data_IF_310285249420
#
_entry.id   IF_310285249420
#
_cell.length_a   1.000
_cell.length_b   1.000
_cell.length_c   1.000
_cell.angle_alpha   90.00
_cell.angle_beta   90.00
_cell.angle_gamma   90.00
#
_symmetry.space_group_name_H-M   'P 1'
#
loop_
_entity.id
_entity.type
_entity.pdbx_description
1 polymer ?
#
# COMPACT_ATOMS: atom_id res chain seq x y z
N UNK A 1 -22.35 -32.40 24.19
CA UNK A 1 -21.03 -31.22 24.29
C UNK A 1 -20.12 -32.34 24.44
N UNK A 2 -19.32 -32.16 22.96
CA UNK A 2 -18.05 -32.30 22.75
C UNK A 2 -16.89 -31.26 22.82
N UNK A 3 -16.14 -31.11 23.60
CA UNK A 3 -14.67 -30.30 23.73
C UNK A 3 -14.36 -30.57 22.59
N UNK A 4 -13.76 -29.61 21.66
CA UNK A 4 -12.53 -29.51 20.85
C UNK A 4 -11.56 -29.10 21.59
N UNK A 5 -10.87 -30.17 21.98
CA UNK A 5 -9.52 -30.06 22.02
C UNK A 5 -8.55 -29.23 20.80
N UNK A 6 -8.41 -28.32 21.31
CA UNK A 6 -7.13 -27.21 20.16
C UNK A 6 -6.07 -28.24 19.96
N UNK A 7 -5.72 -28.82 18.88
CA UNK A 7 -4.55 -29.17 19.07
C UNK A 7 -3.73 -28.08 18.57
N UNK A 8 -2.73 -27.64 19.46
CA UNK A 8 -1.94 -26.56 19.51
C UNK A 8 -0.17 -27.32 18.89
N UNK A 9 -0.40 -27.13 17.53
CA UNK A 9 0.73 -27.49 16.36
C UNK A 9 0.60 -26.65 15.19
N UNK A 10 -0.41 -26.16 15.09
CA UNK A 10 -0.37 -25.34 12.89
C UNK A 10 -0.34 -23.63 13.96
N UNK A 11 0.70 -23.21 13.48
CA UNK A 11 0.34 -21.53 13.57
C UNK A 11 -0.48 -20.87 12.68
N UNK A 12 -1.34 -20.21 13.60
CA UNK A 12 -2.74 -20.14 12.73
C UNK A 12 -2.10 -18.91 11.89
N UNK A 13 -2.96 -18.73 10.49
CA UNK A 13 -2.41 -18.03 9.91
C UNK A 13 -3.42 -16.03 10.20
N UNK A 14 -2.81 -15.33 9.33
CA UNK A 14 -3.36 -13.99 9.82
C UNK A 14 -3.43 -13.59 7.95
N UNK A 15 -4.34 -12.83 7.85
CA UNK A 15 -4.48 -12.41 6.86
C UNK A 15 -4.63 -10.84 6.69
N UNK A 16 -3.73 -10.48 6.15
CA UNK A 16 -3.73 -8.94 5.68
C UNK A 16 -4.64 -8.49 4.64
N UNK A 17 -5.29 -7.28 4.79
CA UNK A 17 -6.53 -6.81 3.51
C UNK A 17 -6.19 -5.03 3.65
N UNK A 18 -4.68 -4.73 2.27
CA UNK A 18 -5.30 -3.45 2.46
C UNK A 18 -5.73 -2.88 1.12
N UNK A 19 -7.25 -1.61 1.43
CA UNK A 19 -8.27 -1.37 0.90
C UNK A 19 -7.15 -0.17 0.14
N UNK A 20 -6.67 0.44 -1.07
CA UNK A 20 -6.76 1.43 -1.98
C UNK A 20 -7.97 1.81 -2.55
N UNK A 21 -7.61 3.12 -3.20
CA UNK A 21 -8.74 3.56 -4.00
C UNK A 21 -8.88 2.34 -5.35
N UNK A 22 -7.80 1.95 -5.70
CA UNK A 22 -7.82 1.51 -7.24
C UNK A 22 -8.04 -0.26 -6.91
N UNK A 23 -6.95 -0.43 -6.04
CA UNK A 23 -6.56 -2.13 -6.17
C UNK A 23 -6.59 -2.25 -4.35
N UNK A 24 -7.76 -3.01 -4.04
CA UNK A 24 -7.56 -4.12 -2.83
C UNK A 24 -6.64 -5.09 -2.31
N UNK A 25 -5.57 -5.22 -1.80
CA UNK A 25 -4.16 -5.92 -1.94
C UNK A 25 -4.55 -6.88 -0.81
N UNK A 26 -3.98 -8.24 -0.44
CA UNK A 26 -3.99 -9.24 0.46
C UNK A 26 -2.81 -10.25 0.58
N UNK A 27 -2.47 -10.24 2.00
CA UNK A 27 -1.57 -11.23 2.12
C UNK A 27 -1.75 -12.14 3.32
N UNK A 28 -1.20 -13.19 2.87
CA UNK A 28 -1.57 -14.25 3.76
C UNK A 28 -0.27 -14.83 4.84
N UNK A 29 -0.40 -15.08 5.55
CA UNK A 29 0.99 -14.35 7.01
C UNK A 29 1.01 -15.82 7.77
N UNK A 30 1.91 -16.87 7.55
CA UNK A 30 2.01 -17.48 8.62
C UNK A 30 3.38 -17.04 9.70
N UNK A 31 3.55 -16.43 10.78
CA UNK A 31 4.45 -15.75 11.78
C UNK A 31 4.60 -14.60 11.04
N UNK A 32 6.35 -14.30 10.90
CA UNK A 32 6.90 -13.56 9.89
C UNK A 32 6.96 -14.05 8.37
N UNK A 33 6.48 -15.31 7.85
CA UNK A 33 6.54 -15.72 6.19
C UNK A 33 4.95 -15.61 5.87
N UNK A 34 5.40 -14.27 4.71
CA UNK A 34 4.02 -14.03 4.02
C UNK A 34 4.65 -15.40 2.82
N UNK A 35 3.15 -16.10 2.62
CA UNK A 35 3.03 -17.43 2.52
C UNK A 35 2.01 -17.00 0.90
N UNK A 36 1.43 -16.37 0.87
CA UNK A 36 0.50 -16.01 -0.51
C UNK A 36 0.11 -14.18 -0.51
N UNK A 37 0.21 -14.20 -1.54
CA UNK A 37 -0.55 -12.52 -2.13
C UNK A 37 -1.63 -12.66 -3.31
N UNK A 38 -2.53 -11.57 -3.03
CA UNK A 38 -2.92 -11.73 -4.50
C UNK A 38 -3.98 -10.04 -4.18
N UNK A 39 -4.47 -9.48 -5.39
CA UNK A 39 -5.09 -8.35 -5.58
C UNK A 39 -6.29 -8.39 -6.80
N UNK A 40 -7.44 -7.69 -6.18
CA UNK A 40 -8.82 -7.36 -6.71
C UNK A 40 -8.77 -5.82 -7.44
N UNK A 41 -9.23 -5.89 -8.10
CA UNK A 41 -9.59 -4.30 -8.34
C UNK A 41 -10.86 -3.72 -6.88
N UNK A 42 -10.49 -2.66 -6.84
CA UNK A 42 -11.34 -2.12 -5.64
C UNK A 42 -12.99 -1.45 -6.06
N UNK A 43 -13.96 -2.08 -5.80
CA UNK A 43 -15.15 -1.38 -6.39
C UNK A 43 -15.83 -0.27 -5.99
N UNK A 44 -16.86 0.57 -6.11
CA UNK A 44 -17.14 1.71 -5.83
C UNK A 44 -18.17 1.32 -4.62
N UNK A 45 -18.07 0.24 -4.62
CA UNK A 45 -19.10 -0.22 -3.20
C UNK A 45 -19.61 -1.90 -3.08
N UNK A 46 -19.37 -2.48 -1.91
CA UNK A 46 -19.21 -3.90 -1.65
C UNK A 46 -20.05 -4.12 -0.53
N UNK A 47 -20.81 -5.58 -0.50
CA UNK A 47 -21.72 -6.12 0.42
C UNK A 47 -20.63 -6.78 1.72
N UNK A 48 -20.55 -7.10 2.90
CA UNK A 48 -20.18 -7.99 3.35
C UNK A 48 -20.25 -9.60 2.72
N UNK A 49 -20.72 -9.92 2.22
CA UNK A 49 -21.40 -11.19 1.59
C UNK A 49 -20.30 -11.19 0.17
N UNK A 50 -20.49 -10.11 -0.53
CA UNK A 50 -19.53 -10.20 -1.32
C UNK A 50 -17.61 -10.29 -0.83
N UNK A 51 -17.49 -9.42 0.14
CA UNK A 51 -16.24 -9.39 0.59
C UNK A 51 -15.29 -10.65 1.23
N UNK A 52 -16.72 -11.40 1.37
CA UNK A 52 -16.62 -12.73 2.49
C UNK A 52 -16.29 -14.06 1.22
N UNK A 53 -17.35 -13.83 0.01
CA UNK A 53 -17.10 -14.60 -1.16
C UNK A 53 -16.01 -14.60 -1.83
N UNK A 54 -15.19 -13.12 -1.86
CA UNK A 54 -14.45 -12.42 -2.88
C UNK A 54 -12.71 -13.52 -1.65
N UNK A 55 -12.80 -13.65 -0.45
CA UNK A 55 -11.63 -13.77 0.15
C UNK A 55 -12.04 -15.99 0.07
N UNK A 56 -13.12 -16.17 0.52
CA UNK A 56 -13.31 -17.49 0.71
C UNK A 56 -13.00 -18.39 -1.00
N UNK A 57 -13.33 -17.65 -1.79
CA UNK A 57 -13.05 -18.27 -3.15
C UNK A 57 -11.12 -18.86 -3.35
N UNK A 58 -10.64 -16.71 -2.61
CA UNK A 58 -9.38 -17.17 -3.34
C UNK A 58 -8.33 -18.32 -2.41
N UNK A 59 -9.33 -18.06 -1.05
CA UNK A 59 -8.10 -19.07 -0.02
C UNK A 59 -8.64 -20.29 -0.30
N UNK A 60 -9.92 -21.15 -0.62
CA UNK A 60 -10.50 -22.31 -1.55
C UNK A 60 -9.28 -22.70 -2.74
N UNK A 61 -9.17 -21.80 -3.76
CA UNK A 61 -8.79 -22.17 -5.06
C UNK A 61 -7.66 -21.83 -5.63
N UNK A 62 -6.34 -21.31 -4.14
CA UNK A 62 -5.06 -21.00 -4.26
C UNK A 62 -4.57 -21.66 -2.70
N UNK A 63 -5.37 -21.68 -1.95
CA UNK A 63 -4.62 -21.65 -0.64
C UNK A 63 -5.04 -22.82 0.07
N UNK A 64 -5.40 -23.90 -0.29
CA UNK A 64 -6.22 -25.36 -0.27
C UNK A 64 -7.28 -25.23 1.16
N UNK A 65 -8.22 -24.38 1.07
CA UNK A 65 -8.94 -23.61 2.06
C UNK A 65 -8.40 -23.52 3.11
N UNK A 66 -7.28 -22.76 3.28
CA UNK A 66 -6.35 -22.40 4.78
C UNK A 66 -7.18 -21.69 5.82
N UNK A 67 -7.38 -22.44 6.86
CA UNK A 67 -8.14 -21.82 7.74
C UNK A 67 -7.62 -20.28 8.47
N UNK A 68 -7.85 -19.11 8.74
CA UNK A 68 -7.61 -17.75 8.73
C UNK A 68 -7.90 -17.71 10.56
N UNK A 69 -6.95 -17.59 11.23
CA UNK A 69 -7.32 -17.00 12.56
C UNK A 69 -7.38 -15.49 12.70
N UNK A 70 -7.20 -14.74 12.18
CA UNK A 70 -6.59 -13.37 13.15
C UNK A 70 -6.59 -12.38 11.11
N UNK A 71 -7.08 -10.92 11.34
CA UNK A 71 -7.22 -10.64 10.29
C UNK A 71 -6.29 -9.10 10.64
N UNK A 72 -6.12 -8.04 9.52
CA UNK A 72 -5.85 -6.71 10.05
C UNK A 72 -6.18 -6.01 8.65
N UNK A 73 -6.73 -5.03 8.89
CA UNK A 73 -7.50 -3.95 7.84
C UNK A 73 -6.44 -2.75 7.54
N UNK A 74 -6.10 -2.35 6.40
CA UNK A 74 -5.51 -1.14 6.12
C UNK A 74 -6.62 -0.77 5.24
N UNK A 75 -7.29 0.46 5.45
CA UNK A 75 -8.11 1.37 4.48
C UNK A 75 -8.14 2.64 3.96
N UNK A 76 -7.92 2.86 3.22
CA UNK A 76 -8.11 4.59 2.75
C UNK A 76 -9.56 5.15 2.04
N UNK A 77 -10.50 4.31 2.22
CA UNK A 77 -12.01 3.98 1.63
C UNK A 77 -12.69 3.37 2.89
N UNK A 78 -13.44 4.71 3.42
CA UNK A 78 -14.19 4.33 4.53
C UNK A 78 -15.49 3.66 3.82
N UNK A 79 -16.00 4.18 2.82
CA UNK A 79 -17.35 3.33 2.17
C UNK A 79 -17.24 1.95 2.37
N UNK A 80 -15.47 1.33 1.95
CA UNK A 80 -15.75 -0.35 2.35
C UNK A 80 -15.46 -0.94 3.23
N UNK A 81 -14.69 -0.04 4.36
CA UNK A 81 -14.08 -0.49 5.64
C UNK A 81 -14.72 -1.57 5.97
N UNK A 82 -16.34 -0.91 6.80
CA UNK A 82 -17.33 -1.80 7.50
C UNK A 82 -17.52 -3.01 6.90
N UNK A 83 -17.49 -3.44 5.73
CA UNK A 83 -18.24 -4.34 4.75
C UNK A 83 -17.21 -5.12 4.42
N UNK A 84 -15.97 -4.96 4.86
CA UNK A 84 -14.48 -5.49 4.91
C UNK A 84 -14.48 -6.16 6.29
N UNK A 85 -14.50 -5.24 7.39
CA UNK A 85 -14.47 -5.67 8.58
C UNK A 85 -15.27 -7.00 9.18
N UNK A 86 -16.70 -6.63 8.55
CA UNK A 86 -17.70 -8.00 8.94
C UNK A 86 -17.30 -8.92 8.15
N UNK A 87 -16.92 -8.94 7.17
CA UNK A 87 -16.79 -10.38 6.06
C UNK A 87 -15.67 -11.36 6.67
N UNK A 88 -14.31 -10.76 7.34
CA UNK A 88 -13.38 -10.75 8.08
C UNK A 88 -13.71 -11.60 9.50
N UNK A 89 -14.72 -10.44 9.66
CA UNK A 89 -14.49 -11.02 11.35
C UNK A 89 -16.07 -12.46 11.39
N UNK A 90 -16.27 -12.75 10.42
CA UNK A 90 -17.02 -13.97 10.07
C UNK A 90 -15.85 -14.64 9.85
N UNK A 91 -15.04 -14.79 8.50
CA UNK A 91 -14.11 -15.76 8.40
C UNK A 91 -13.39 -16.33 9.00
N UNK A 92 -13.20 -15.01 10.23
CA UNK A 92 -11.88 -15.27 11.40
C UNK A 92 -12.51 -16.12 12.70
N UNK A 93 -13.53 -15.38 12.95
CA UNK A 93 -14.51 -15.88 14.12
C UNK A 93 -14.26 -14.66 14.94
N UNK A 94 -12.97 -13.60 14.63
CA UNK A 94 -12.55 -12.78 15.37
C UNK A 94 -12.77 -11.19 14.95
N UNK A 95 -12.57 -10.11 15.38
CA UNK A 95 -12.97 -8.57 14.72
C UNK A 95 -10.98 -8.50 14.35
N UNK A 96 -11.25 -7.88 13.25
CA UNK A 96 -10.21 -7.57 12.75
C UNK A 96 -9.21 -6.69 13.42
N UNK A 97 -8.46 -6.49 13.45
CA UNK A 97 -7.58 -5.31 13.59
C UNK A 97 -7.67 -4.10 12.51
N UNK A 98 -8.39 -2.72 12.88
CA UNK A 98 -7.91 -1.97 11.89
C UNK A 98 -6.97 -0.79 12.06
N UNK A 99 -6.30 -0.88 11.21
CA UNK A 99 -5.09 0.10 11.16
C UNK A 99 -5.53 1.60 10.93
N UNK A 100 -5.37 2.43 12.13
CA UNK A 100 -6.08 3.98 11.87
C UNK A 100 -5.98 4.66 13.52
N UNK A 101 -6.38 5.66 13.67
CA UNK A 101 -6.28 6.70 15.04
C UNK A 101 -6.66 5.67 15.81
N UNK A 102 -5.42 5.45 17.24
CA UNK A 102 -5.99 4.76 18.23
C UNK A 102 -5.65 3.22 18.23
N UNK A 103 -4.88 2.98 17.40
CA UNK A 103 -4.10 1.33 16.91
C UNK A 103 -2.85 1.63 17.54
N UNK A 104 -1.95 1.11 18.74
CA UNK A 104 -0.82 1.02 18.96
C UNK A 104 0.29 0.62 18.08
N UNK A 105 0.52 1.16 17.06
CA UNK A 105 1.55 0.27 15.75
C UNK A 105 3.20 0.71 16.40
N UNK A 106 3.36 1.36 17.57
CA UNK A 106 4.67 1.49 17.78
C UNK A 106 5.47 2.28 16.86
N UNK A 107 4.67 3.30 16.15
CA UNK A 107 5.48 4.66 16.02
C UNK A 107 5.19 5.73 16.26
N UNK A 108 6.37 7.00 16.44
CA UNK A 108 6.27 7.63 17.14
C UNK A 108 6.52 8.96 15.56
N UNK A 109 5.05 9.94 15.99
CA UNK A 109 4.92 10.42 14.66
C UNK A 109 5.01 12.01 15.43
N UNK A 110 5.62 12.90 14.69
CA UNK A 110 6.14 14.49 14.63
C UNK A 110 5.19 15.05 13.49
N UNK A 111 3.75 15.20 13.45
CA UNK A 111 2.76 15.32 12.93
C UNK A 111 1.39 16.66 13.23
N UNK A 112 1.70 17.50 12.71
CA UNK A 112 0.24 18.50 13.13
C UNK A 112 -1.30 17.73 13.17
N UNK A 113 -1.39 17.00 12.37
CA UNK A 113 -2.47 16.08 13.07
C UNK A 113 -2.08 14.24 12.47
N UNK A 114 -1.66 13.92 13.47
CA UNK A 114 -1.57 12.53 13.36
C UNK A 114 -2.40 11.42 12.69
N UNK A 115 -4.00 12.07 13.47
CA UNK A 115 -4.90 11.20 12.94
C UNK A 115 -5.00 11.30 11.21
N UNK A 116 -4.19 12.22 10.84
CA UNK A 116 -4.83 12.58 8.98
C UNK A 116 -3.74 11.57 7.99
N UNK A 117 -2.63 11.20 8.63
CA UNK A 117 -1.88 9.94 8.15
C UNK A 117 -2.68 8.81 8.02
N UNK A 118 -2.67 8.45 6.32
CA UNK A 118 -3.57 7.06 6.22
C UNK A 118 -2.80 5.91 6.67
N UNK A 119 -3.80 4.77 6.87
CA UNK A 119 -3.87 3.97 6.74
C UNK A 119 -2.46 2.79 6.39
N UNK A 120 -2.10 2.76 4.50
CA UNK A 120 -1.39 2.82 4.23
C UNK A 120 -0.05 3.26 4.84
N UNK A 121 0.04 4.40 4.80
CA UNK A 121 1.45 5.54 5.13
C UNK A 121 1.79 5.05 6.58
N UNK A 122 0.84 4.40 7.19
CA UNK A 122 1.25 3.70 8.37
C UNK A 122 1.89 1.91 8.38
N UNK A 123 1.56 1.62 8.03
CA UNK A 123 1.59 0.42 7.87
C UNK A 123 3.14 -0.08 7.34
N UNK A 124 3.06 0.85 5.72
CA UNK A 124 4.66 1.23 4.95
C UNK A 124 5.91 1.62 6.24
N UNK A 125 5.24 2.94 6.84
CA UNK A 125 6.50 3.14 8.15
C UNK A 125 6.72 1.71 9.05
N UNK A 126 5.53 1.15 9.20
CA UNK A 126 5.83 0.18 10.36
C UNK A 126 6.48 -0.94 9.47
N UNK A 127 6.27 -0.98 8.66
CA UNK A 127 6.73 -2.24 8.10
C UNK A 127 8.49 -1.86 7.47
N UNK A 128 8.47 -0.33 7.09
CA UNK A 128 10.09 -0.31 6.65
C UNK A 128 10.94 -0.06 7.98
N UNK A 129 10.84 0.43 8.63
CA UNK A 129 11.18 0.35 9.92
C UNK A 129 11.41 -0.88 10.96
N UNK A 130 10.64 -1.93 10.55
CA UNK A 130 11.12 -3.16 10.80
C UNK A 130 12.02 -3.69 10.02
N UNK A 131 12.31 -3.97 8.81
CA UNK A 131 12.80 -4.62 8.04
C UNK A 131 14.37 -3.79 7.62
N UNK A 132 14.24 -2.18 7.76
CA UNK A 132 15.50 -1.84 7.59
C UNK A 132 16.12 -0.67 8.47
N UNK A 133 15.38 -0.70 9.78
CA UNK A 133 15.97 0.50 10.57
C UNK A 133 15.43 1.77 10.39
N UNK A 134 16.00 2.61 10.91
CA UNK A 134 15.93 3.87 10.70
C UNK A 134 17.41 4.66 10.65
N UNK A 135 17.94 5.31 10.17
CA UNK A 135 16.42 6.91 9.50
C UNK A 135 16.35 6.23 8.15
N UNK A 136 15.42 6.39 7.57
CA UNK A 136 14.64 6.39 6.10
C UNK A 136 13.98 7.22 5.60
N UNK A 137 14.16 6.96 3.84
CA UNK A 137 12.26 7.84 3.28
C UNK A 137 11.83 6.12 2.80
N UNK A 138 10.66 5.68 2.97
CA UNK A 138 9.78 5.46 2.19
C UNK A 138 9.48 6.11 0.75
N UNK A 139 9.07 5.37 -0.46
CA UNK A 139 8.64 5.89 -1.41
C UNK A 139 7.37 4.62 -1.81
N UNK A 140 6.41 4.81 -1.70
CA UNK A 140 5.38 4.28 -2.06
C UNK A 140 4.85 4.37 -3.25
N UNK A 141 5.13 3.87 -4.53
CA UNK A 141 4.25 3.99 -6.12
C UNK A 141 3.01 3.51 -6.33
N UNK A 142 1.89 4.11 -5.65
CA UNK A 142 0.64 3.97 -5.71
C UNK A 142 0.07 4.46 -7.14
N UNK A 143 -1.38 4.74 -6.51
CA UNK A 143 -2.11 5.59 -7.33
C UNK A 143 -1.59 7.05 -7.06
N UNK A 144 -1.57 7.35 -5.86
CA UNK A 144 -0.15 8.50 -5.33
C UNK A 144 1.03 7.85 -5.13
N UNK A 145 2.24 8.77 -5.61
CA UNK A 145 3.11 8.37 -5.10
C UNK A 145 3.41 9.84 -3.76
N UNK A 146 3.56 8.57 -3.03
CA UNK A 146 4.10 8.85 -1.49
C UNK A 146 5.78 8.75 -0.95
N UNK A 147 5.76 9.74 -0.03
CA UNK A 147 7.29 9.57 0.70
C UNK A 147 7.21 10.00 1.84
N UNK A 148 7.62 8.94 2.56
CA UNK A 148 7.60 8.82 3.92
C UNK A 148 8.78 9.35 4.92
N UNK A 149 9.24 10.13 5.59
CA UNK A 149 10.35 10.71 6.25
C UNK A 149 11.14 9.85 7.39
N UNK A 150 11.21 9.12 8.02
CA UNK A 150 11.86 8.61 9.23
C UNK A 150 13.45 8.71 9.71
N UNK A 151 13.47 9.96 10.40
CA UNK A 151 14.50 10.46 11.09
C UNK A 151 15.29 10.00 11.92
N UNK A 152 16.56 9.93 12.71
CA UNK A 152 17.81 9.33 13.41
C UNK A 152 16.87 8.56 14.70
N UNK A 153 16.07 9.09 15.36
CA UNK A 153 15.37 9.14 16.53
C UNK A 153 14.34 7.58 16.19
N UNK A 154 13.87 7.88 14.46
CA UNK A 154 12.68 6.72 14.27
C UNK A 154 11.37 7.11 14.47
N UNK A 155 11.60 8.54 14.60
CA UNK A 155 9.75 9.34 14.26
C UNK A 155 9.40 9.74 12.93
N UNK A 156 8.86 9.71 12.39
CA UNK A 156 8.04 9.84 11.23
C UNK A 156 7.73 11.37 11.09
N UNK A 157 8.36 12.24 10.20
CA UNK A 157 8.86 13.65 10.66
C UNK A 157 7.39 14.02 9.26
N UNK A 158 7.22 13.34 8.69
CA UNK A 158 6.00 13.57 7.65
C UNK A 158 6.71 12.91 6.34
N UNK A 159 5.80 13.64 5.47
CA UNK A 159 5.63 13.50 3.73
C UNK A 159 5.84 13.99 2.84
N UNK A 160 5.54 13.58 1.38
CA UNK A 160 5.19 14.39 0.12
C UNK A 160 4.10 13.15 -0.29
N UNK A 161 3.04 14.08 -1.19
CA UNK A 161 1.96 13.16 -1.54
C UNK A 161 2.12 14.19 -2.82
N UNK A 162 2.08 13.15 -4.27
CA UNK A 162 2.66 13.55 -5.89
C UNK A 162 1.56 12.33 -6.22
N UNK A 163 0.79 13.32 -7.39
CA UNK A 163 0.10 12.27 -8.28
C UNK A 163 1.14 10.93 -8.64
N UNK A 164 0.85 10.01 -8.42
CA UNK A 164 1.70 8.72 -9.26
C UNK A 164 1.62 8.48 -11.05
N UNK A 165 2.10 7.41 -11.70
CA UNK A 165 2.58 7.21 -12.57
C UNK A 165 1.62 7.10 -13.69
N UNK A 166 0.40 6.16 -13.04
CA UNK A 166 -0.67 5.99 -13.77
C UNK A 166 -1.60 6.96 -13.95
N UNK A 167 -1.44 7.91 -12.76
CA UNK A 167 -2.97 8.97 -13.05
C UNK A 167 -2.39 10.02 -13.12
N UNK A 168 -0.67 10.43 -14.10
CA UNK A 168 -0.32 11.52 -14.28
C UNK A 168 -0.46 11.52 -16.01
N UNK A 169 -0.11 10.02 -16.22
CA UNK A 169 -0.37 9.86 -17.56
C UNK A 169 -1.89 9.85 -18.35
N UNK A 170 -2.67 8.90 -17.22
CA UNK A 170 -4.48 9.71 -17.36
C UNK A 170 -4.95 11.16 -17.26
N UNK A 171 -4.39 11.68 -16.25
CA UNK A 171 -4.44 13.15 -16.88
C UNK A 171 -4.01 14.20 -17.66
N UNK A 172 -2.95 13.49 -18.18
CA UNK A 172 -2.38 14.04 -19.68
C UNK A 172 -3.19 14.29 -20.23
N UNK A 173 -3.63 13.03 -20.74
CA UNK A 173 -4.78 11.99 -21.70
C UNK A 173 -6.00 12.82 -21.92
N UNK A 174 -6.48 13.21 -20.56
CA UNK A 174 -7.87 13.34 -20.37
C UNK A 174 -7.66 14.89 -20.91
N UNK A 175 -7.01 16.25 -20.34
CA UNK A 175 -6.57 17.12 -20.24
C UNK A 175 -6.43 18.00 -21.93
N UNK A 176 -5.81 16.83 -22.68
CA UNK A 176 -5.38 17.33 -24.01
C UNK A 176 -6.12 16.26 -25.40
N UNK A 177 -7.16 16.58 -25.68
CA UNK A 177 -7.98 15.88 -26.53
C UNK A 177 -7.03 15.31 -27.75
N UNK A 178 -5.90 15.81 -28.14
CA UNK A 178 -4.80 15.36 -29.28
C UNK A 178 -3.82 14.28 -28.57
N UNK A 179 -4.16 13.94 -27.86
CA UNK A 179 -2.72 13.34 -26.58
C UNK A 179 -3.34 11.71 -26.62
N UNK A 180 -2.52 10.66 -27.36
CA UNK A 180 -3.06 9.34 -27.14
C UNK A 180 -2.76 8.29 -25.54
N UNK A 181 -3.66 7.87 -25.25
CA UNK A 181 -3.05 6.65 -24.23
C UNK A 181 -1.92 5.98 -24.42
N UNK A 182 -1.29 5.84 -23.60
CA UNK A 182 0.63 5.24 -23.89
C UNK A 182 0.74 4.37 -22.67
N UNK A 183 1.67 3.34 -23.56
CA UNK A 183 2.23 2.56 -22.31
C UNK A 183 3.13 2.85 -21.46
N UNK A 184 2.74 3.17 -20.54
CA UNK A 184 3.87 3.15 -18.95
C UNK A 184 5.52 2.61 -19.44
N UNK A 185 6.56 2.81 -19.89
CA UNK A 185 7.57 2.34 -20.10
C UNK A 185 8.84 3.56 -20.00
N UNK A 186 9.57 3.14 -19.77
CA UNK A 186 10.74 3.92 -20.35
C UNK A 186 11.36 4.54 -21.63
N UNK A 187 11.31 5.05 -22.21
CA UNK A 187 11.22 5.39 -23.56
C UNK A 187 13.04 5.11 -23.77
N UNK A 188 13.75 5.31 -25.10
CA UNK A 188 15.45 5.52 -25.06
C UNK A 188 16.09 6.55 -25.66
N UNK A 189 15.02 7.49 -25.49
CA UNK A 189 15.47 8.98 -25.38
C UNK A 189 15.26 9.85 -24.32
N UNK A 190 15.51 10.79 -23.85
CA UNK A 190 14.56 11.92 -23.54
C UNK A 190 13.76 13.04 -24.23
N UNK A 191 14.64 12.74 -25.60
CA UNK A 191 13.93 13.64 -26.16
C UNK A 191 13.19 12.98 -27.22
N UNK A 192 11.43 13.04 -26.77
CA UNK A 192 10.61 12.25 -27.68
C UNK A 192 10.72 13.01 -29.42
N UNK A 193 10.88 12.10 -30.14
CA UNK A 193 10.69 12.75 -31.76
C UNK A 193 9.30 12.38 -32.41
N UNK A 194 8.54 12.00 -31.59
CA UNK A 194 6.87 12.28 -32.16
C UNK A 194 5.91 12.47 -30.37
N UNK A 195 4.99 12.36 -30.58
CA UNK A 195 3.78 12.50 -29.47
C UNK A 195 3.71 11.45 -28.73
N UNK A 196 4.00 10.15 -28.57
CA UNK A 196 4.20 8.95 -28.01
C UNK A 196 5.57 9.01 -27.14
N UNK A 197 6.81 9.53 -27.66
CA UNK A 197 8.05 8.96 -27.30
C UNK A 197 7.87 10.16 -25.88
N UNK A 198 7.82 11.44 -26.68
CA UNK A 198 7.79 12.68 -25.88
C UNK A 198 6.87 12.16 -24.40
N UNK A 199 5.63 11.92 -24.70
CA UNK A 199 5.04 11.95 -23.38
C UNK A 199 5.43 10.64 -22.54
N UNK A 200 6.20 9.69 -23.15
CA UNK A 200 6.09 8.29 -22.06
C UNK A 200 8.04 9.45 -21.65
N UNK A 201 8.87 10.22 -22.30
CA UNK A 201 9.79 10.77 -21.24
C UNK A 201 9.53 11.65 -20.19
N UNK A 202 8.30 12.62 -20.27
CA UNK A 202 7.71 13.54 -19.55
C UNK A 202 6.88 12.41 -18.19
N UNK A 203 6.26 11.63 -18.94
CA UNK A 203 5.43 10.65 -17.28
C UNK A 203 6.65 9.75 -16.85
N UNK A 204 7.67 8.88 -17.75
CA UNK A 204 8.19 8.27 -16.70
C UNK A 204 9.84 8.61 -15.91
N UNK A 205 10.60 9.15 -16.96
CA UNK A 205 11.73 10.41 -16.74
C UNK A 205 11.32 11.09 -15.76
N UNK A 206 10.19 11.84 -15.96
CA UNK A 206 9.85 13.09 -15.33
C UNK A 206 9.63 12.44 -13.98
N UNK A 207 8.52 11.04 -13.60
CA UNK A 207 8.64 10.75 -12.55
C UNK A 207 10.02 10.46 -11.54
N UNK A 208 10.76 9.98 -12.23
CA UNK A 208 12.21 9.24 -11.56
C UNK A 208 13.01 10.54 -11.23
N UNK A 209 13.01 11.70 -12.17
CA UNK A 209 13.59 13.17 -11.84
C UNK A 209 12.75 13.90 -10.58
N UNK A 210 11.79 13.88 -10.79
CA UNK A 210 10.70 14.35 -9.14
C UNK A 210 10.94 13.43 -8.22
N UNK A 211 10.98 12.28 -8.07
CA UNK A 211 11.38 11.57 -6.74
C UNK A 211 12.74 11.86 -6.45
N UNK A 212 13.83 11.79 -6.90
CA UNK A 212 15.02 12.09 -7.09
C UNK A 212 15.79 13.34 -6.35
N UNK A 213 14.84 14.51 -7.29
CA UNK A 213 14.37 16.07 -6.90
C UNK A 213 13.98 15.79 -5.46
N UNK A 214 13.05 15.27 -4.80
CA UNK A 214 11.98 15.16 -3.00
C UNK A 214 13.00 14.59 -2.29
N UNK A 215 13.69 13.68 -2.90
CA UNK A 215 14.64 12.89 -1.66
C UNK A 215 15.79 14.29 -1.64
N UNK A 216 16.25 14.38 -2.52
CA UNK A 216 17.75 15.68 -2.47
C UNK A 216 17.37 16.62 -1.32
N UNK A 217 15.59 16.70 -1.90
CA UNK A 217 15.52 18.08 -1.17
C UNK A 217 15.35 17.78 0.33
N UNK A 218 14.35 16.30 0.76
CA UNK A 218 14.53 16.06 1.71
C UNK A 218 15.67 15.71 2.48
N UNK A 219 16.62 15.40 2.34
CA UNK A 219 18.13 15.36 2.52
C UNK A 219 18.86 16.30 3.05
N UNK A 220 18.55 17.53 1.89
CA UNK A 220 18.86 19.26 2.13
C UNK A 220 18.35 19.41 3.91
N UNK A 221 17.02 19.61 3.74
CA UNK A 221 16.35 19.74 4.83
C UNK A 221 16.42 18.80 6.33
N UNK A 222 16.48 17.77 5.80
CA UNK A 222 17.40 16.78 7.49
C UNK A 222 18.94 16.94 7.52
N UNK A 223 19.70 17.68 6.82
CA UNK A 223 20.78 17.86 6.99
C UNK A 223 21.87 16.43 6.76
N UNK A 224 21.37 15.66 6.35
CA UNK A 224 22.28 14.10 6.60
C UNK A 224 21.10 12.86 5.12
N UNK A 225 21.82 12.24 5.01
CA UNK A 225 21.51 11.51 4.00
C UNK A 225 21.19 10.21 4.29
N UNK A 226 19.59 9.61 3.96
CA UNK A 226 18.61 8.55 4.55
C UNK A 226 18.68 7.11 3.68
N UNK A 227 18.54 6.31 3.99
CA UNK A 227 18.19 5.10 3.08
C UNK A 227 17.14 5.24 2.76
N UNK A 228 16.81 4.63 0.73
CA UNK A 228 15.45 5.12 0.51
C UNK A 228 15.32 3.22 0.14
N UNK A 229 13.57 3.62 0.78
CA UNK A 229 13.40 2.24 0.31
C UNK A 229 11.98 2.38 -0.41
N UNK A 230 12.06 1.38 -1.82
CA UNK A 230 10.82 1.39 -2.40
C UNK A 230 9.53 0.52 -2.72
N UNK A 231 8.14 0.79 -2.38
CA UNK A 231 7.36 -0.07 -2.91
C UNK A 231 6.30 0.22 -3.70
N UNK A 232 5.03 -0.86 -3.44
CA UNK A 232 4.09 0.05 -4.49
C UNK A 232 4.09 -0.68 -5.48
N UNK A 233 2.77 -0.51 -6.66
CA UNK A 233 2.65 -1.31 -7.67
C UNK A 233 3.57 -1.25 -8.84
N UNK A 234 3.79 0.07 -9.18
CA UNK A 234 4.66 0.14 -9.90
C UNK A 234 6.43 0.79 -9.41
N UNK A 235 6.45 0.14 -8.36
CA UNK A 235 8.03 0.50 -7.80
C UNK A 235 8.76 -0.41 -8.65
N UNK A 236 8.38 -1.47 -10.10
CA UNK A 236 9.39 -2.31 -10.25
C UNK A 236 9.78 -1.37 -12.24
#
# INVERSE_FOLDING_TARGET
MAARTATRGAQALALTVDIGNSVTNFGLAGGEELKETWSVTTPESLTADEALMCVSSYLQARCDGAEVGDAIVSSVVPSLTDAWVEALHRLCGTRPLVVGPGLKSGLKLHLNSPADLGADRVADCVAAKHLYGFPLIVVDFGTATNLEVIDEEGVVQGGVIAPGLRLAARAVAQAAAQLPVIDLRAPKSVIGKNTRDAMQAGIVIGEVARIDGLIDAVWAELGYKTRVVATGDDAH
#
